data_IF_170760182152
#
_entry.id   IF_170760182152
#
_cell.length_a   1.000
_cell.length_b   1.000
_cell.length_c   1.000
_cell.angle_alpha   90.00
_cell.angle_beta   90.00
_cell.angle_gamma   90.00
#
_symmetry.space_group_name_H-M   'P 1'
#
loop_
_entity.id
_entity.type
_entity.pdbx_description
1 polymer ?
#
# COMPACT_ATOMS: atom_id res chain seq x y z
N UNK A 1 -9.89 -14.70 -9.53
CA UNK A 1 -9.03 -13.85 -9.18
C UNK A 1 -8.47 -14.40 -7.64
N UNK A 2 -7.46 -14.94 -7.34
CA UNK A 2 -7.02 -15.04 -6.20
C UNK A 2 -6.92 -14.00 -4.97
N UNK A 3 -6.15 -12.44 -5.64
CA UNK A 3 -6.07 -11.07 -4.55
C UNK A 3 -6.27 -9.95 -5.99
N UNK A 4 -7.33 -9.13 -5.56
CA UNK A 4 -7.39 -7.43 -6.33
C UNK A 4 -6.82 -6.87 -4.93
N UNK A 5 -6.04 -6.04 -5.46
CA UNK A 5 -5.35 -4.72 -4.49
C UNK A 5 -5.47 -3.37 -4.80
N UNK A 6 -5.75 -2.35 -4.19
CA UNK A 6 -6.47 -1.16 -4.81
C UNK A 6 -6.26 0.02 -3.90
N UNK A 7 -6.18 1.20 -3.83
CA UNK A 7 -5.75 2.50 -3.25
C UNK A 7 -7.06 2.34 -1.83
N UNK A 8 -6.76 3.15 -0.83
CA UNK A 8 -8.08 3.22 -0.24
C UNK A 8 -8.69 3.97 0.40
N UNK A 9 -10.12 3.97 0.59
CA UNK A 9 -10.84 5.18 0.53
C UNK A 9 -10.45 6.33 0.32
N UNK A 10 -9.15 6.90 1.33
CA UNK A 10 -8.10 8.01 2.13
C UNK A 10 -7.67 8.08 0.50
N UNK A 11 -7.31 7.75 -0.25
CA UNK A 11 -6.16 7.62 -1.03
C UNK A 11 -4.51 7.57 -0.50
N UNK A 12 -4.98 7.51 0.27
CA UNK A 12 -3.51 7.02 1.10
C UNK A 12 -2.93 8.25 1.87
N UNK A 13 -2.95 9.61 1.13
CA UNK A 13 -3.22 10.57 2.11
C UNK A 13 -3.95 11.62 0.97
N UNK A 14 -4.89 11.28 0.82
CA UNK A 14 -5.79 12.18 0.07
C UNK A 14 -5.87 12.98 -1.23
N UNK A 15 -5.15 11.95 -2.04
CA UNK A 15 -4.87 11.95 -3.45
C UNK A 15 -6.23 12.08 -4.05
N UNK A 16 -6.54 12.54 -4.98
CA UNK A 16 -8.07 12.52 -5.24
C UNK A 16 -8.40 11.12 -6.56
N UNK A 17 -7.33 10.89 -7.61
CA UNK A 17 -7.37 9.85 -7.87
C UNK A 17 -7.51 8.65 -7.33
N UNK A 18 -6.59 8.69 -6.58
CA UNK A 18 -6.42 7.27 -5.59
C UNK A 18 -8.18 7.13 -5.04
N UNK A 19 -8.79 7.63 -4.08
CA UNK A 19 -10.07 8.17 -4.31
C UNK A 19 -10.57 7.81 -5.01
N UNK A 20 -10.93 7.83 -6.29
CA UNK A 20 -11.66 7.80 -6.88
C UNK A 20 -11.51 6.08 -8.10
N UNK A 21 -9.80 5.88 -7.86
CA UNK A 21 -9.83 3.96 -8.34
C UNK A 21 -10.33 3.42 -7.16
N UNK A 22 -10.12 3.59 -5.62
CA UNK A 22 -10.80 2.76 -4.38
C UNK A 22 -11.91 2.52 -4.46
N UNK A 23 -12.80 3.74 -4.98
CA UNK A 23 -14.51 3.96 -5.13
C UNK A 23 -14.70 2.88 -6.53
N UNK A 24 -14.18 3.02 -7.22
CA UNK A 24 -14.49 2.10 -8.77
C UNK A 24 -14.21 0.62 -8.32
N UNK A 25 -12.70 0.66 -8.04
CA UNK A 25 -12.82 -0.81 -7.80
C UNK A 25 -13.44 -1.71 -6.92
N UNK A 26 -13.88 -0.94 -5.93
CA UNK A 26 -14.70 -1.35 -4.74
C UNK A 26 -16.06 -1.79 -4.69
N UNK A 27 -16.54 -0.63 -5.94
CA UNK A 27 -17.66 -0.95 -6.62
C UNK A 27 -17.79 -2.32 -7.59
N UNK A 28 -16.76 -2.40 -8.04
CA UNK A 28 -16.92 -3.14 -9.31
C UNK A 28 -16.95 -4.92 -8.67
N UNK A 29 -15.98 -4.72 -7.61
CA UNK A 29 -15.60 -5.85 -6.33
C UNK A 29 -16.82 -6.49 -6.19
N UNK A 30 -17.76 -5.49 -5.94
CA UNK A 30 -19.01 -5.61 -4.53
C UNK A 30 -20.21 -6.72 -5.81
N UNK A 31 -19.88 -5.89 -6.89
CA UNK A 31 -21.23 -6.46 -8.15
C UNK A 31 -20.66 -7.68 -8.29
N UNK A 32 -19.16 -7.79 -8.74
CA UNK A 32 -18.71 -9.54 -8.76
C UNK A 32 -18.65 -10.01 -7.79
N UNK A 33 -19.15 -10.15 -6.73
CA UNK A 33 -18.85 -10.93 -5.25
C UNK A 33 -17.53 -10.97 -4.81
N UNK A 34 -16.60 -10.61 -5.42
CA UNK A 34 -15.39 -10.69 -5.14
C UNK A 34 -14.55 -10.14 -3.49
N UNK A 35 -15.52 -9.20 -2.88
CA UNK A 35 -15.16 -8.50 -1.68
C UNK A 35 -14.06 -9.27 -0.72
N UNK A 36 -14.02 -10.58 -0.51
CA UNK A 36 -13.34 -10.73 0.03
C UNK A 36 -11.98 -11.53 -0.84
N UNK A 37 -11.78 -11.19 -1.82
CA UNK A 37 -10.44 -11.06 -2.20
C UNK A 37 -9.62 -10.17 -2.89
N UNK A 38 -10.64 -8.60 -1.88
CA UNK A 38 -10.12 -7.63 -2.11
C UNK A 38 -9.41 -6.64 -0.91
N UNK A 39 -8.31 -6.01 -1.51
CA UNK A 39 -7.18 -5.09 -0.15
C UNK A 39 -7.33 -4.05 -0.41
N UNK A 40 -6.81 -3.01 0.44
CA UNK A 40 -6.28 -1.76 0.20
C UNK A 40 -5.44 -1.65 0.65
N UNK A 41 -4.56 -0.66 0.09
CA UNK A 41 -3.36 -0.42 0.30
C UNK A 41 -3.73 0.39 2.01
N UNK A 42 -2.51 0.86 2.23
CA UNK A 42 -2.57 1.39 4.07
C UNK A 42 -1.99 2.38 3.43
N UNK A 43 -2.64 3.54 4.81
CA UNK A 43 -2.45 5.08 4.41
C UNK A 43 -0.75 5.08 4.89
N UNK A 44 -0.27 6.26 4.30
CA UNK A 44 1.18 6.68 4.78
C UNK A 44 1.45 7.06 6.40
N UNK A 45 2.36 6.48 6.70
CA UNK A 45 2.85 6.75 8.01
C UNK A 45 4.28 7.74 8.44
N UNK A 46 4.65 8.61 8.70
CA UNK A 46 5.42 9.71 8.93
C UNK A 46 6.59 8.45 10.23
N UNK A 47 7.75 8.79 9.69
CA UNK A 47 8.86 8.40 10.10
C UNK A 47 8.76 7.78 11.73
N UNK A 48 8.49 9.16 12.49
CA UNK A 48 8.16 9.49 14.21
C UNK A 48 7.01 8.26 14.14
N UNK A 49 6.04 7.57 14.13
CA UNK A 49 5.14 7.22 13.95
C UNK A 49 5.36 5.63 13.75
N UNK A 50 6.18 5.09 12.95
CA UNK A 50 6.35 4.01 12.43
C UNK A 50 6.49 2.66 13.76
N UNK A 51 7.25 2.94 14.91
CA UNK A 51 7.09 2.00 16.17
C UNK A 51 5.55 1.78 16.55
N UNK A 52 4.26 3.04 16.14
CA UNK A 52 3.07 2.58 16.35
C UNK A 52 2.34 1.66 15.96
N UNK A 53 2.95 2.21 14.66
CA UNK A 53 2.48 0.96 13.48
C UNK A 53 2.68 -0.44 13.26
N UNK A 54 3.74 -0.72 13.44
CA UNK A 54 4.39 -1.97 13.45
C UNK A 54 3.39 -2.86 14.55
N UNK A 55 2.64 -2.34 15.53
CA UNK A 55 2.02 -3.33 15.90
C UNK A 55 0.31 -3.39 15.80
N UNK A 56 0.08 -2.95 14.60
CA UNK A 56 -1.22 -3.31 13.66
C UNK A 56 -1.14 -4.06 12.77
N UNK A 57 -2.16 -4.90 12.96
CA UNK A 57 -2.35 -6.23 12.22
C UNK A 57 -1.84 -6.74 10.88
N UNK A 58 -2.11 -5.30 10.47
CA UNK A 58 -1.90 -5.28 8.99
C UNK A 58 -0.45 -4.90 8.31
N UNK A 59 0.29 -4.59 8.97
CA UNK A 59 1.72 -4.24 8.55
C UNK A 59 2.65 -5.47 8.71
N UNK A 60 3.00 -6.04 7.60
CA UNK A 60 4.04 -7.21 7.99
C UNK A 60 5.17 -6.97 8.57
N UNK A 61 5.74 -7.78 8.92
CA UNK A 61 7.77 -8.26 9.24
C UNK A 61 8.17 -7.13 8.45
N UNK A 62 9.74 -6.57 8.76
CA UNK A 62 10.30 -5.85 7.49
C UNK A 62 10.93 -7.13 6.56
N UNK A 63 10.71 -6.59 5.56
CA UNK A 63 11.31 -7.50 4.33
C UNK A 63 12.37 -7.51 4.44
N UNK A 64 13.60 -8.96 4.37
CA UNK A 64 14.80 -8.80 4.74
C UNK A 64 15.70 -9.51 3.63
N UNK A 65 17.27 -9.27 2.96
CA UNK A 65 17.68 -10.05 2.10
C UNK A 65 16.75 -9.90 0.93
N UNK A 66 17.22 -10.90 -0.22
CA UNK A 66 16.75 -10.61 -1.34
C UNK A 66 15.40 -9.84 -1.98
N UNK A 67 14.42 -10.09 -1.07
CA UNK A 67 13.08 -9.66 -1.59
C UNK A 67 13.42 -8.07 -1.22
N UNK A 68 13.79 -7.49 -0.05
CA UNK A 68 14.19 -6.23 0.05
C UNK A 68 15.07 -5.27 -0.87
N UNK A 69 16.07 -6.25 -1.33
CA UNK A 69 16.83 -5.72 -2.45
C UNK A 69 16.37 -5.56 -3.52
N UNK A 70 15.15 -6.59 -3.98
CA UNK A 70 14.86 -6.58 -5.60
C UNK A 70 13.39 -5.42 -5.44
N UNK A 71 13.08 -5.00 -3.87
CA UNK A 71 11.78 -4.12 -4.04
C UNK A 71 12.71 -2.54 -4.58
N UNK A 72 13.92 -2.44 -3.55
CA UNK A 72 14.66 -1.17 -3.74
C UNK A 72 15.33 -1.10 -4.95
N UNK A 73 15.86 -2.02 -5.50
CA UNK A 73 15.86 -2.37 -7.06
C UNK A 73 14.76 -1.53 -7.94
N UNK A 74 13.86 -2.03 -8.00
CA UNK A 74 11.91 -1.69 -8.48
C UNK A 74 12.39 0.18 -8.20
N UNK A 75 12.35 0.83 -7.08
CA UNK A 75 12.28 2.18 -6.95
C UNK A 75 12.89 2.96 -7.92
N UNK A 76 14.48 2.71 -8.43
CA UNK A 76 15.43 3.25 -9.29
C UNK A 76 14.80 3.56 -10.37
N UNK A 77 13.57 2.70 -11.12
CA UNK A 77 13.11 3.24 -12.22
C UNK A 77 12.20 3.91 -11.92
N UNK A 78 11.80 4.82 -10.97
CA UNK A 78 10.74 5.97 -10.58
C UNK A 78 11.94 7.12 -10.59
N UNK A 79 12.71 7.03 -11.22
CA UNK A 79 14.32 8.29 -11.35
C UNK A 79 13.36 9.46 -11.21
N UNK A 80 12.27 10.01 -12.03
CA UNK A 80 11.41 11.11 -12.02
C UNK A 80 11.01 11.05 -11.12
N UNK A 81 10.42 10.30 -9.77
CA UNK A 81 9.56 10.58 -8.42
C UNK A 81 11.00 10.41 -7.54
N UNK A 82 12.35 10.86 -7.51
CA UNK A 82 13.25 10.49 -6.57
C UNK A 82 12.95 11.11 -5.44
N UNK A 83 12.45 11.95 -5.29
CA UNK A 83 12.03 12.97 -3.81
C UNK A 83 10.97 11.94 -3.26
N UNK A 84 9.86 11.67 -4.13
CA UNK A 84 8.99 11.14 -3.46
C UNK A 84 9.20 9.64 -2.60
N UNK A 85 10.51 8.83 -3.45
CA UNK A 85 10.91 7.29 -3.28
C UNK A 85 11.57 7.54 -1.70
N UNK A 86 12.17 8.61 -1.87
CA UNK A 86 13.38 9.38 -0.57
C UNK A 86 12.01 9.54 0.72
N UNK A 87 11.11 9.89 0.91
CA UNK A 87 10.03 10.69 1.23
C UNK A 87 9.14 9.20 2.33
N UNK A 88 8.76 7.59 1.28
CA UNK A 88 8.76 7.18 1.75
C UNK A 88 9.56 5.68 2.20
N UNK A 89 10.98 6.39 2.20
CA UNK A 89 12.13 5.29 2.40
C UNK A 89 11.91 4.46 3.75
N UNK A 90 11.40 5.07 4.56
CA UNK A 90 11.19 3.91 5.64
C UNK A 90 9.90 3.47 5.84
N UNK A 91 9.09 3.67 4.85
CA UNK A 91 8.06 2.38 4.70
C UNK A 91 8.52 1.41 3.35
N UNK A 92 9.46 1.54 2.76
CA UNK A 92 9.68 0.50 1.87
C UNK A 92 10.14 -0.66 2.41
N UNK A 93 10.34 -1.24 3.69
CA UNK A 93 10.62 -2.35 3.81
C UNK A 93 9.49 -3.14 4.78
N UNK A 94 8.31 -2.73 4.15
CA UNK A 94 7.09 -3.04 5.38
C UNK A 94 6.20 -2.89 3.97
N UNK A 95 5.26 -4.03 3.83
CA UNK A 95 3.87 -4.05 3.21
C UNK A 95 2.69 -3.72 4.17
N UNK A 96 1.56 -2.92 3.49
CA UNK A 96 0.47 -2.88 4.78
C UNK A 96 -0.93 -3.06 3.55
N UNK A 97 -1.84 -4.28 3.96
CA UNK A 97 -2.63 -4.74 3.61
C UNK A 97 -3.62 -5.36 3.70
N UNK A 98 -5.12 -4.37 3.50
CA UNK A 98 -6.28 -4.30 4.72
C UNK A 98 -7.21 -4.73 3.81
N UNK A 99 -7.34 -6.03 4.74
CA UNK A 99 -8.70 -6.70 4.34
C UNK A 99 -9.71 -5.75 3.88
N UNK A 100 -10.82 -6.07 2.52
CA UNK A 100 -12.31 -5.23 2.50
C UNK A 100 -13.02 -5.65 3.36
N UNK A 101 -13.40 -6.85 3.70
CA UNK A 101 -14.14 -7.38 4.22
C UNK A 101 -13.63 -8.47 5.48
#
# INVERSE_FOLDING_TARGET
>A
WATIATHNSKGEYGHIHHQMTSAITTAAAKKADLMNHLYYFGTYVKAKNMEKTKNQQYLTNPLTGDELEAKLCLTKFYASQHKVMEHLGHMLPYENWIPAS
#
